data_IF_033852223408
#
_entry.id   IF_033852223408
#
_cell.length_a   1.000
_cell.length_b   1.000
_cell.length_c   1.000
_cell.angle_alpha   90.00
_cell.angle_beta   90.00
_cell.angle_gamma   90.00
#
_symmetry.space_group_name_H-M   'P 1'
#
loop_
_entity.id
_entity.type
_entity.pdbx_description
1 polymer ?
#
# COMPACT_ATOMS: atom_id res chain seq x y z
N UNK A 1 -7.18 -29.97 -9.77
CA UNK A 1 -8.66 -29.03 -8.72
C UNK A 1 -7.83 -27.50 -8.42
N UNK A 2 -8.05 -26.88 -8.96
CA UNK A 2 -7.53 -25.58 -8.37
C UNK A 2 -8.64 -24.31 -7.88
N UNK A 3 -9.80 -24.95 -6.72
CA UNK A 3 -11.17 -24.33 -6.65
C UNK A 3 -10.52 -23.56 -5.17
N UNK A 4 -10.21 -22.77 -4.89
CA UNK A 4 -10.05 -22.06 -3.68
C UNK A 4 -9.50 -20.61 -3.74
N UNK A 5 -9.44 -20.04 -4.48
CA UNK A 5 -8.52 -18.29 -4.32
C UNK A 5 -8.79 -17.29 -5.18
N UNK A 6 -10.03 -17.47 -5.07
CA UNK A 6 -10.73 -15.76 -5.65
C UNK A 6 -11.16 -15.31 -4.03
N UNK A 7 -10.20 -14.33 -3.22
CA UNK A 7 -10.43 -13.22 -2.74
C UNK A 7 -10.63 -11.95 -2.73
N UNK A 8 -12.09 -11.80 -2.70
CA UNK A 8 -12.58 -10.31 -2.95
C UNK A 8 -11.92 -9.49 -3.03
N UNK A 9 -11.59 -8.26 -4.12
CA UNK A 9 -10.16 -7.44 -3.73
C UNK A 9 -11.20 -6.07 -3.13
N UNK A 10 -11.21 -6.02 -1.97
CA UNK A 10 -11.74 -4.77 -1.41
C UNK A 10 -10.56 -3.46 -1.46
N UNK A 11 -11.26 -2.51 -1.36
CA UNK A 11 -10.27 -1.11 -0.82
C UNK A 11 -11.25 -0.27 0.37
N UNK A 12 -10.40 0.17 1.06
CA UNK A 12 -10.65 1.12 2.00
C UNK A 12 -11.14 2.66 0.99
N UNK A 13 -11.67 3.54 1.96
CA UNK A 13 -12.48 4.66 1.73
C UNK A 13 -11.04 5.59 1.41
N UNK A 14 -9.72 5.46 0.92
CA UNK A 14 -8.73 6.05 0.29
C UNK A 14 -8.06 5.20 -0.70
N UNK A 15 -8.96 4.52 -1.09
CA UNK A 15 -8.30 3.80 -1.94
C UNK A 15 -7.36 2.47 -2.01
N UNK A 16 -7.20 1.72 -0.71
CA UNK A 16 -5.75 0.82 -0.93
C UNK A 16 -6.46 -0.18 -0.68
N UNK A 17 -6.20 -1.52 -0.71
CA UNK A 17 -5.94 -2.46 -0.99
C UNK A 17 -6.14 -3.28 0.51
N UNK A 18 -7.62 -3.81 1.25
CA UNK A 18 -7.74 -4.65 2.11
C UNK A 18 -6.95 -5.70 2.15
N UNK A 19 -6.67 -6.64 2.89
CA UNK A 19 -5.62 -7.50 3.14
C UNK A 19 -6.41 -8.42 2.16
N UNK A 20 -5.79 -9.67 1.74
CA UNK A 20 -6.03 -10.42 0.65
C UNK A 20 -4.89 -11.55 0.40
N UNK A 21 -5.83 -12.83 0.90
CA UNK A 21 -4.55 -13.70 1.37
C UNK A 21 -3.42 -14.04 -0.34
N UNK A 22 -4.13 -13.55 -1.63
CA UNK A 22 -3.06 -14.26 -2.68
C UNK A 22 -2.03 -12.68 -2.64
N UNK A 23 -2.18 -11.57 -2.15
CA UNK A 23 -1.43 -10.40 -2.51
C UNK A 23 -0.73 -10.32 -1.09
N UNK A 24 -0.83 -10.75 0.09
CA UNK A 24 -0.94 -10.09 1.16
C UNK A 24 0.00 -11.26 1.46
N UNK A 25 1.02 -12.45 1.44
CA UNK A 25 0.94 -14.02 2.00
C UNK A 25 2.49 -13.31 3.14
N UNK A 26 3.19 -12.30 3.37
CA UNK A 26 3.47 -12.22 4.03
C UNK A 26 3.14 -11.06 4.94
N UNK A 27 1.93 -10.63 5.22
CA UNK A 27 1.37 -10.09 6.16
C UNK A 27 1.05 -10.69 7.67
N UNK A 28 1.41 -10.41 8.70
CA UNK A 28 2.07 -10.95 10.24
C UNK A 28 3.42 -11.62 10.32
N UNK A 29 3.96 -11.79 9.42
CA UNK A 29 5.26 -12.34 9.20
C UNK A 29 6.14 -11.53 9.81
N UNK A 30 7.12 -11.51 10.63
CA UNK A 30 8.21 -10.48 10.75
C UNK A 30 9.07 -9.95 9.53
N UNK A 31 9.43 -8.89 10.02
CA UNK A 31 10.16 -8.22 8.79
C UNK A 31 11.84 -8.77 8.33
N UNK A 32 11.70 -9.41 7.55
CA UNK A 32 12.99 -9.88 6.82
C UNK A 32 13.96 -8.34 6.62
N UNK A 33 15.45 -8.16 6.99
CA UNK A 33 16.17 -7.41 6.60
C UNK A 33 16.50 -6.53 4.88
N UNK A 34 15.94 -8.16 4.21
CA UNK A 34 15.93 -7.43 2.63
C UNK A 34 14.63 -6.45 2.49
N UNK A 35 13.33 -6.98 3.13
CA UNK A 35 12.33 -6.57 2.85
C UNK A 35 12.57 -5.10 3.17
N UNK A 36 13.34 -4.69 5.05
CA UNK A 36 13.38 -3.25 4.96
C UNK A 36 13.97 -2.67 4.44
N UNK A 37 15.16 -3.36 3.80
CA UNK A 37 16.17 -2.50 3.34
C UNK A 37 15.60 -2.01 2.16
N UNK A 38 14.71 -2.87 1.16
CA UNK A 38 14.12 -2.64 -0.07
C UNK A 38 12.68 -1.19 0.03
N UNK A 39 12.26 -1.52 1.43
CA UNK A 39 11.61 -0.16 0.99
C UNK A 39 12.26 1.04 2.05
N UNK A 40 13.24 0.83 2.36
CA UNK A 40 14.02 2.32 2.44
C UNK A 40 14.83 3.05 1.36
N UNK A 41 15.35 2.23 0.62
CA UNK A 41 15.70 2.47 -0.38
C UNK A 41 14.52 3.01 -1.66
N UNK A 42 13.71 2.35 -2.18
CA UNK A 42 12.65 2.56 -3.06
C UNK A 42 11.62 3.13 -2.76
N UNK A 43 10.84 3.44 -1.22
CA UNK A 43 9.25 3.92 -0.95
C UNK A 43 9.16 5.56 -1.43
N UNK A 44 10.43 6.63 -1.20
CA UNK A 44 10.06 7.93 -1.86
C UNK A 44 10.21 7.38 -3.39
N UNK A 45 10.48 7.06 -4.22
CA UNK A 45 10.51 6.57 -5.65
C UNK A 45 8.88 5.65 -6.53
N UNK A 46 8.96 4.82 -6.01
CA UNK A 46 7.69 3.89 -6.28
C UNK A 46 6.59 4.17 -5.27
N UNK A 47 6.74 4.47 -4.31
CA UNK A 47 5.24 4.65 -3.30
C UNK A 47 5.22 3.39 -2.67
N UNK A 48 4.14 3.50 -1.74
CA UNK A 48 3.36 2.31 -0.87
C UNK A 48 2.84 1.48 -1.11
N UNK A 49 2.03 1.71 -2.76
CA UNK A 49 1.52 0.99 -3.34
C UNK A 49 2.51 -0.72 -4.05
N UNK A 50 3.16 -0.04 -4.75
CA UNK A 50 3.93 -0.74 -5.42
C UNK A 50 4.97 -1.43 -4.88
N UNK A 51 5.30 -0.67 -3.20
CA UNK A 51 6.21 -1.88 -2.32
C UNK A 51 5.53 -2.44 -1.98
N UNK A 52 3.87 -2.50 -1.59
CA UNK A 52 3.28 -3.50 -0.96
C UNK A 52 2.67 -4.75 -1.72
N UNK A 53 2.58 -4.91 -2.72
CA UNK A 53 3.27 -5.87 -3.79
C UNK A 53 4.07 -6.54 -4.52
N UNK A 54 5.53 -5.51 -3.95
CA UNK A 54 7.19 -6.43 -4.01
C UNK A 54 7.32 -6.94 -2.84
N UNK A 55 6.59 -6.55 -1.41
CA UNK A 55 6.68 -7.76 -0.41
C UNK A 55 5.80 -8.18 -0.07
N UNK A 56 5.14 -8.57 -0.82
CA UNK A 56 3.37 -8.91 -0.21
C UNK A 56 2.95 -8.71 0.94
N UNK A 57 3.13 -7.48 1.19
CA UNK A 57 2.43 -6.72 2.50
C UNK A 57 1.09 -5.63 2.10
N UNK A 58 0.71 -5.70 2.88
CA UNK A 58 -0.32 -4.46 3.42
C UNK A 58 -0.14 -3.17 3.04
N UNK A 59 -0.22 -2.36 1.98
CA UNK A 59 -0.29 -0.93 2.17
C UNK A 59 -0.03 -0.11 3.37
N UNK A 60 -1.06 -0.42 4.17
CA UNK A 60 -0.98 0.00 5.49
C UNK A 60 0.41 -0.28 6.61
N UNK A 61 0.59 -2.02 6.56
CA UNK A 61 1.93 -1.93 7.13
C UNK A 61 2.80 -1.53 6.32
N UNK A 62 3.05 -1.40 5.11
CA UNK A 62 4.49 -0.54 3.96
C UNK A 62 4.38 0.94 5.12
N UNK A 63 3.29 1.78 5.00
CA UNK A 63 2.96 2.94 5.80
C UNK A 63 3.46 2.80 6.73
N UNK A 64 3.03 2.13 7.97
CA UNK A 64 3.31 2.28 9.23
C UNK A 64 4.86 1.99 9.74
N UNK A 65 5.43 0.78 8.74
CA UNK A 65 6.64 0.24 8.80
C UNK A 65 7.85 1.60 8.47
N UNK A 66 7.29 2.49 7.19
CA UNK A 66 8.14 3.61 6.61
C UNK A 66 7.99 4.74 7.74
N UNK A 67 6.42 4.94 8.82
CA UNK A 67 6.51 5.54 9.90
C UNK A 67 7.94 5.61 11.04
N UNK A 68 7.76 4.36 11.22
CA UNK A 68 8.57 3.78 12.49
C UNK A 68 9.87 4.11 12.25
N UNK A 69 10.20 3.95 10.71
CA UNK A 69 11.44 3.50 10.21
C UNK A 69 12.28 5.34 10.79
N UNK A 70 11.89 6.19 9.93
CA UNK A 70 11.52 7.55 10.48
C UNK A 70 11.87 7.93 11.64
N UNK A 71 10.56 7.60 12.40
CA UNK A 71 11.08 7.97 13.66
C UNK A 71 12.49 7.71 14.57
N UNK A 72 12.84 6.26 14.14
CA UNK A 72 14.15 6.02 14.15
C UNK A 72 15.50 6.24 13.86
N UNK A 73 14.72 6.98 12.41
CA UNK A 73 16.08 7.89 12.06
C UNK A 73 16.96 6.87 11.24
N UNK A 74 16.25 5.78 10.65
CA UNK A 74 17.16 4.68 9.47
C UNK A 74 16.42 5.05 8.23
N UNK A 75 15.47 5.98 8.03
CA UNK A 75 14.92 6.54 7.09
C UNK A 75 15.05 7.98 6.84
N UNK A 76 15.36 8.73 5.83
CA UNK A 76 15.20 10.33 5.43
C UNK A 76 13.61 10.37 5.31
N UNK A 77 13.80 11.76 5.84
CA UNK A 77 12.08 12.38 5.44
C UNK A 77 12.61 12.74 4.09
N UNK A 78 11.68 12.79 3.09
CA UNK A 78 11.70 13.42 1.42
C UNK A 78 11.74 14.37 1.51
N UNK A 79 12.42 15.40 0.67
CA UNK A 79 12.43 17.10 0.81
C UNK A 79 11.23 17.22 -0.40
N UNK A 80 10.81 16.78 -0.85
CA UNK A 80 9.40 16.68 -2.02
C UNK A 80 8.57 15.79 -1.66
N UNK A 81 7.31 16.14 -1.48
CA UNK A 81 6.24 15.03 -1.19
C UNK A 81 5.69 14.81 -2.68
N UNK A 82 6.15 13.69 -3.06
CA UNK A 82 5.04 13.08 -3.91
C UNK A 82 4.12 12.15 -2.97
N UNK A 83 2.99 12.54 -4.34
CA UNK A 83 1.64 12.25 -3.86
C UNK A 83 0.76 11.62 -4.61
N UNK A 84 1.03 9.83 -4.14
CA UNK A 84 0.13 8.75 -5.37
C UNK A 84 -1.53 9.21 -5.49
N UNK A 85 -1.32 9.76 -6.53
CA UNK A 85 -2.72 9.73 -7.23
C UNK A 85 -3.94 8.49 -7.19
N UNK A 86 -4.21 8.44 -5.71
CA UNK A 86 -5.30 7.00 -5.43
C UNK A 86 -6.74 7.74 -6.50
N UNK A 87 -7.07 6.51 -6.84
CA UNK A 87 -8.27 6.60 -7.41
C UNK A 87 -9.48 7.20 -5.64
N UNK A 88 -10.05 8.46 -5.93
CA UNK A 88 -10.69 8.55 -5.04
C UNK A 88 -12.03 8.17 -5.50
N UNK A 89 -13.20 7.27 -4.87
CA UNK A 89 -14.66 6.97 -5.67
C UNK A 89 -15.15 7.14 -6.51
N UNK A 90 -15.29 6.45 -6.77
CA UNK A 90 -15.91 6.44 -8.63
C UNK A 90 -16.79 8.31 -9.18
N UNK A 91 -15.50 8.09 -9.91
CA UNK A 91 -15.85 9.41 -10.76
C UNK A 91 -17.20 9.38 -11.53
N UNK A 92 -17.53 8.59 -12.12
CA UNK A 92 -18.87 8.40 -12.67
C UNK A 92 -19.87 8.97 -11.36
N UNK A 93 -19.67 8.29 -9.76
CA UNK A 93 -20.66 9.12 -8.92
C UNK A 93 -21.17 10.30 -8.64
N UNK A 94 -20.03 11.26 -9.12
CA UNK A 94 -19.92 12.53 -9.46
C UNK A 94 -20.72 13.41 -10.64
N UNK A 95 -21.02 12.83 -11.32
CA UNK A 95 -21.97 13.31 -12.78
C UNK A 95 -23.39 12.77 -12.30
N UNK A 96 -24.07 12.01 -11.58
CA UNK A 96 -25.34 11.50 -11.29
C UNK A 96 -26.07 12.93 -10.06
N UNK A 97 -25.18 13.40 -9.33
CA UNK A 97 -25.50 14.43 -8.30
C UNK A 97 -25.96 15.66 -9.11
N UNK A 98 -25.86 15.76 -10.19
CA UNK A 98 -25.51 17.55 -10.55
C UNK A 98 -26.86 17.47 -11.87
N UNK A 99 -27.77 16.58 -11.86
CA UNK A 99 -29.17 16.83 -12.44
C UNK A 99 -30.12 17.10 -11.32
N UNK A 100 -30.77 17.80 -10.77
CA UNK A 100 -31.68 18.57 -10.32
C UNK A 100 -32.05 19.98 -11.02
#
# INVERSE_FOLDING_TARGET
>A
MLEGLEAPIEYDKYGRMSYNPIFHENNGKPWYKEDTQYLIDWYDIIGPEEISFAIDRTIKSVMHKATLLRKGGKMKKPLKKTTCKRIKKNPLARVQVKQI
#
